data_IF_146161236448
#
_entry.id   IF_146161236448
#
_cell.length_a   1.000
_cell.length_b   1.000
_cell.length_c   1.000
_cell.angle_alpha   90.00
_cell.angle_beta   90.00
_cell.angle_gamma   90.00
#
_symmetry.space_group_name_H-M   'P 1'
#
loop_
_entity.id
_entity.type
_entity.pdbx_description
1 polymer ?
#
# COMPACT_ATOMS: atom_id res chain seq x y z
N UNK A 1 0.52 -78.38 44.39
CA UNK A 1 2.23 -79.21 44.43
C UNK A 1 2.92 -78.10 43.12
N UNK A 2 3.63 -76.90 44.06
CA UNK A 2 4.75 -76.25 43.56
C UNK A 2 4.27 -75.25 42.25
N UNK A 3 4.46 -74.04 42.22
CA UNK A 3 5.72 -73.07 42.90
C UNK A 3 6.19 -72.79 41.58
N UNK A 4 6.43 -71.79 40.84
CA UNK A 4 7.94 -71.42 40.63
C UNK A 4 7.46 -69.80 40.32
N UNK A 5 8.05 -68.51 41.36
CA UNK A 5 8.03 -67.26 40.97
C UNK A 5 9.05 -67.08 39.69
N UNK A 6 8.80 -66.07 38.77
CA UNK A 6 9.63 -65.28 38.09
C UNK A 6 9.08 -63.95 38.17
N UNK A 7 10.42 -62.87 39.04
CA UNK A 7 10.29 -61.42 38.68
C UNK A 7 10.80 -61.48 37.34
N UNK A 8 9.82 -60.21 36.95
CA UNK A 8 10.43 -59.60 35.51
C UNK A 8 11.02 -58.54 35.94
N UNK A 9 11.81 -58.36 35.67
CA UNK A 9 13.03 -56.65 36.53
C UNK A 9 12.17 -55.67 34.92
N UNK A 10 11.62 -54.55 35.57
CA UNK A 10 11.27 -53.68 34.65
C UNK A 10 12.51 -52.56 34.52
N UNK A 11 13.31 -52.58 33.81
CA UNK A 11 14.14 -51.68 33.07
C UNK A 11 13.24 -50.33 32.30
N UNK A 12 12.89 -49.45 33.22
CA UNK A 12 12.49 -48.70 32.55
C UNK A 12 13.50 -47.43 31.94
N UNK A 13 13.82 -47.28 30.54
CA UNK A 13 14.56 -46.47 29.52
C UNK A 13 14.35 -45.00 29.94
N UNK A 14 14.93 -44.30 30.84
CA UNK A 14 15.41 -42.96 30.95
C UNK A 14 15.52 -42.40 29.43
N UNK A 15 14.77 -41.84 28.29
CA UNK A 15 14.69 -41.29 27.46
C UNK A 15 14.87 -39.79 27.99
N UNK A 16 16.18 -39.39 28.38
CA UNK A 16 16.78 -37.85 27.85
C UNK A 16 16.20 -37.26 26.20
N UNK A 17 15.37 -36.78 26.92
CA UNK A 17 15.11 -35.97 25.99
C UNK A 17 15.66 -34.84 25.97
N UNK A 18 16.97 -34.87 24.26
CA UNK A 18 17.76 -33.55 24.73
C UNK A 18 16.88 -32.72 23.72
N UNK A 19 16.41 -31.79 24.51
CA UNK A 19 15.69 -30.21 24.21
C UNK A 19 17.26 -29.83 23.48
N UNK A 20 17.41 -29.61 22.04
CA UNK A 20 17.96 -29.21 20.79
C UNK A 20 17.58 -27.74 21.37
N UNK A 21 18.01 -26.66 22.35
CA UNK A 21 17.28 -25.11 22.16
C UNK A 21 18.02 -24.91 20.87
N UNK A 22 17.41 -24.76 19.64
CA UNK A 22 17.98 -23.83 18.19
C UNK A 22 19.15 -22.94 18.68
N UNK A 23 20.34 -22.84 18.04
CA UNK A 23 21.18 -22.02 18.50
C UNK A 23 20.46 -20.23 17.95
N UNK A 24 19.86 -20.42 17.36
CA UNK A 24 18.88 -19.17 16.56
C UNK A 24 18.14 -18.26 17.05
N UNK A 25 17.50 -18.91 18.38
CA UNK A 25 16.42 -18.44 19.30
C UNK A 25 16.96 -17.58 20.39
N UNK A 26 18.45 -18.39 21.39
CA UNK A 26 19.37 -17.63 21.64
C UNK A 26 20.49 -16.28 21.22
N UNK A 27 20.74 -16.80 19.94
CA UNK A 27 21.27 -15.46 19.05
C UNK A 27 20.29 -14.36 18.74
N UNK A 28 18.88 -14.54 18.38
CA UNK A 28 17.55 -13.66 18.32
C UNK A 28 17.62 -13.08 19.30
N UNK A 29 17.49 -13.77 20.73
CA UNK A 29 17.40 -13.09 22.34
C UNK A 29 18.57 -12.13 22.41
N UNK A 30 19.86 -12.64 22.34
CA UNK A 30 21.15 -11.71 22.74
C UNK A 30 20.89 -10.34 21.80
N UNK A 31 20.65 -10.29 20.75
CA UNK A 31 20.79 -9.48 19.62
C UNK A 31 19.45 -8.32 20.28
N UNK A 32 18.59 -9.07 20.38
CA UNK A 32 17.87 -7.85 21.08
C UNK A 32 17.50 -7.29 22.34
N UNK A 33 18.13 -7.91 23.25
CA UNK A 33 19.00 -7.00 24.41
C UNK A 33 20.47 -6.16 24.31
N UNK A 34 20.89 -6.30 23.38
CA UNK A 34 22.09 -5.36 23.17
C UNK A 34 22.04 -3.62 23.57
N UNK A 35 22.37 -3.24 24.49
CA UNK A 35 22.41 -1.94 24.78
C UNK A 35 22.55 -1.13 23.72
N UNK A 36 23.85 -1.63 22.96
CA UNK A 36 24.45 -0.48 21.42
C UNK A 36 23.09 -0.64 20.21
N UNK A 37 22.39 -1.29 20.38
CA UNK A 37 21.25 -1.78 19.55
C UNK A 37 19.95 -1.31 20.38
N UNK A 38 19.71 -0.82 21.13
CA UNK A 38 18.40 0.11 21.61
C UNK A 38 19.01 1.45 21.45
N UNK A 39 20.61 1.72 21.65
CA UNK A 39 21.00 3.22 21.80
C UNK A 39 20.99 3.57 19.79
N UNK A 40 21.23 2.64 19.28
CA UNK A 40 21.45 3.13 18.17
C UNK A 40 20.01 3.83 17.50
N UNK A 41 18.88 2.93 17.68
CA UNK A 41 17.54 2.97 17.62
C UNK A 41 16.70 4.03 18.65
N UNK A 42 17.33 4.33 19.74
CA UNK A 42 17.09 5.92 19.58
C UNK A 42 17.70 6.83 19.36
N UNK A 43 18.78 6.87 18.76
CA UNK A 43 18.94 7.90 18.23
C UNK A 43 19.06 7.97 17.11
N UNK A 44 18.13 7.06 16.09
CA UNK A 44 17.28 6.74 14.83
C UNK A 44 16.00 7.58 15.26
N UNK A 45 15.58 7.76 16.21
CA UNK A 45 14.18 7.77 16.73
C UNK A 45 14.44 9.74 16.88
N UNK A 46 15.18 9.72 17.64
CA UNK A 46 15.43 11.26 18.15
C UNK A 46 15.86 11.80 16.42
N UNK A 47 15.70 11.71 15.67
CA UNK A 47 16.47 12.54 14.61
C UNK A 47 17.98 12.52 14.26
N UNK A 48 18.76 12.08 15.24
CA UNK A 48 20.57 12.14 15.62
C UNK A 48 21.20 11.40 14.63
N UNK A 49 20.79 11.71 13.21
CA UNK A 49 21.30 10.78 12.56
C UNK A 49 22.80 10.18 11.74
N UNK A 50 23.63 11.44 12.13
CA UNK A 50 25.12 11.61 12.11
C UNK A 50 25.79 10.91 13.21
N UNK A 51 25.03 10.99 14.28
CA UNK A 51 25.55 9.88 15.28
C UNK A 51 25.21 8.25 15.28
N UNK A 52 23.84 8.45 14.91
CA UNK A 52 23.28 6.91 14.51
C UNK A 52 23.95 6.48 13.66
N UNK A 53 24.80 6.76 12.28
CA UNK A 53 25.00 6.02 11.79
C UNK A 53 26.28 5.28 12.02
N UNK A 54 27.82 5.53 12.60
CA UNK A 54 28.72 4.72 13.08
C UNK A 54 28.05 3.28 13.79
N UNK A 55 27.12 3.85 14.75
CA UNK A 55 27.07 2.57 15.64
C UNK A 55 26.06 1.93 14.88
N UNK A 56 25.14 2.06 13.96
CA UNK A 56 24.87 0.98 13.11
C UNK A 56 25.68 0.05 12.07
N UNK A 57 26.48 0.61 11.72
CA UNK A 57 27.75 0.38 10.75
C UNK A 57 28.60 -1.15 11.94
N UNK A 58 28.77 -0.51 12.62
CA UNK A 58 29.22 -1.45 14.20
C UNK A 58 28.19 -2.70 14.07
N UNK A 59 26.94 -2.35 14.24
CA UNK A 59 25.94 -3.23 14.35
C UNK A 59 25.54 -4.30 13.32
N UNK A 60 25.86 -3.94 12.30
CA UNK A 60 25.77 -4.50 10.63
C UNK A 60 27.03 -5.34 10.61
N UNK A 61 28.28 -5.28 11.24
CA UNK A 61 29.00 -5.93 11.29
C UNK A 61 28.70 -7.00 12.25
N UNK A 62 28.29 -7.13 13.25
CA UNK A 62 28.40 -7.69 14.71
C UNK A 62 26.87 -8.59 14.29
N UNK A 63 25.85 -8.27 13.27
CA UNK A 63 24.45 -9.01 13.36
C UNK A 63 24.33 -8.92 11.88
N UNK A 64 25.01 -9.57 10.86
CA UNK A 64 24.76 -9.22 9.61
C UNK A 64 23.50 -10.21 8.84
N UNK A 65 22.68 -10.23 9.70
CA UNK A 65 21.26 -11.18 9.37
C UNK A 65 20.15 -10.18 10.56
N UNK A 66 20.54 -9.15 11.27
CA UNK A 66 19.88 -8.13 11.51
C UNK A 66 18.98 -7.19 10.48
N UNK A 67 17.85 -7.64 10.26
CA UNK A 67 16.97 -7.43 9.07
C UNK A 67 16.66 -5.60 9.32
N UNK A 68 16.49 -5.59 10.63
CA UNK A 68 16.06 -3.97 10.90
C UNK A 68 17.21 -2.93 11.50
N UNK A 69 18.69 -3.44 11.86
CA UNK A 69 19.94 -3.07 11.71
C UNK A 69 20.05 -2.79 10.21
N UNK A 70 19.91 -4.07 9.50
CA UNK A 70 20.78 -3.36 8.06
C UNK A 70 19.65 -2.93 7.33
N UNK A 71 17.96 -2.56 7.45
CA UNK A 71 17.36 -1.87 6.85
C UNK A 71 17.73 -0.26 7.64
N UNK A 72 17.80 0.12 8.60
CA UNK A 72 17.97 1.16 9.26
C UNK A 72 19.26 1.75 8.51
N UNK A 73 20.13 0.89 8.57
CA UNK A 73 21.75 1.24 8.27
C UNK A 73 21.39 1.99 6.45
N UNK A 74 20.88 0.96 6.08
CA UNK A 74 20.91 1.90 4.44
C UNK A 74 19.77 2.60 4.14
N UNK A 75 18.92 2.20 5.03
CA UNK A 75 18.15 4.00 5.13
C UNK A 75 19.07 5.51 5.37
N UNK A 76 19.81 5.35 6.41
CA UNK A 76 21.25 6.16 6.98
C UNK A 76 21.68 6.57 5.88
N UNK A 77 22.58 5.82 5.37
CA UNK A 77 23.57 5.26 4.48
C UNK A 77 23.10 6.71 3.21
N UNK A 78 21.46 5.91 2.60
CA UNK A 78 21.15 6.93 1.41
C UNK A 78 20.96 8.34 1.82
N UNK A 79 20.18 8.51 3.09
CA UNK A 79 19.56 9.52 3.64
C UNK A 79 20.73 11.07 3.70
N UNK A 80 21.78 10.30 4.21
CA UNK A 80 23.06 10.91 4.52
C UNK A 80 24.37 11.88 3.52
N UNK A 81 23.69 11.05 1.83
CA UNK A 81 24.09 11.27 0.70
C UNK A 81 23.88 13.15 0.34
N UNK A 82 22.78 13.69 0.67
CA UNK A 82 22.76 15.17 0.68
C UNK A 82 23.82 15.48 0.71
N UNK A 83 24.47 15.36 2.48
CA UNK A 83 25.11 16.65 2.88
C UNK A 83 26.97 15.89 2.22
N UNK A 84 27.40 15.42 1.20
CA UNK A 84 28.46 14.38 0.66
C UNK A 84 28.51 15.35 -0.68
N UNK A 85 29.35 16.32 -0.46
CA UNK A 85 29.86 17.21 -1.63
C UNK A 85 30.58 16.46 -2.98
N UNK A 86 31.26 15.14 -2.55
CA UNK A 86 32.02 14.49 -3.21
C UNK A 86 30.81 13.34 -4.58
N UNK A 87 30.76 13.50 -5.59
CA UNK A 87 30.11 12.53 -6.54
C UNK A 87 29.96 11.17 -6.27
N UNK A 88 30.84 10.94 -6.61
CA UNK A 88 31.69 9.25 -6.55
C UNK A 88 31.73 8.89 -5.18
N UNK A 89 31.81 9.16 -3.93
CA UNK A 89 31.56 9.29 -2.56
C UNK A 89 30.23 9.07 -2.44
N UNK A 90 28.77 9.87 -2.82
CA UNK A 90 27.62 9.74 -2.85
C UNK A 90 26.71 8.68 -3.91
N UNK A 91 27.73 8.29 -5.01
CA UNK A 91 26.75 7.37 -6.05
C UNK A 91 27.71 6.02 -5.18
N UNK A 92 28.60 5.93 -4.12
CA UNK A 92 29.02 4.90 -3.60
C UNK A 92 28.37 4.45 -2.54
N UNK A 93 28.09 5.38 -1.75
CA UNK A 93 27.06 5.61 -0.42
C UNK A 93 25.58 4.83 -0.66
N UNK A 94 25.09 5.28 -1.81
CA UNK A 94 23.47 5.02 -2.11
C UNK A 94 23.98 3.64 -2.83
N UNK A 95 24.85 3.12 -3.76
CA UNK A 95 24.78 1.66 -4.04
C UNK A 95 24.89 1.07 -2.73
N UNK A 96 25.79 1.23 -1.96
CA UNK A 96 26.08 0.52 -0.43
C UNK A 96 24.93 0.19 0.27
N UNK A 97 24.02 1.24 0.41
CA UNK A 97 22.67 1.43 1.34
C UNK A 97 21.90 0.56 0.59
N UNK A 98 21.59 0.78 -0.95
CA UNK A 98 20.52 -0.14 -1.85
C UNK A 98 20.62 -1.66 -1.10
N UNK A 99 22.01 -2.31 -1.51
CA UNK A 99 22.77 -2.99 -1.39
C UNK A 99 22.15 -3.71 0.22
N UNK A 100 22.47 -3.21 1.40
CA UNK A 100 22.01 -3.46 2.79
C UNK A 100 20.10 -3.68 2.80
N UNK A 101 19.28 -2.87 1.98
CA UNK A 101 18.22 -2.63 2.02
C UNK A 101 17.74 -3.99 1.01
N UNK A 102 18.03 -4.33 -0.15
CA UNK A 102 18.10 -5.58 -0.78
C UNK A 102 18.62 -6.67 0.23
N UNK A 103 19.57 -7.30 0.69
CA UNK A 103 19.75 -7.64 1.80
C UNK A 103 18.89 -8.11 2.95
N UNK A 104 18.04 -6.81 4.03
CA UNK A 104 17.06 -6.55 4.44
C UNK A 104 16.14 -7.57 4.29
N UNK A 105 15.53 -6.81 2.69
CA UNK A 105 14.21 -7.46 2.14
C UNK A 105 14.43 -8.90 2.56
N UNK A 106 15.44 -9.68 1.64
CA UNK A 106 15.55 -11.23 1.50
C UNK A 106 15.63 -11.69 2.86
N UNK A 107 15.87 -11.13 3.92
CA UNK A 107 15.61 -11.58 5.14
C UNK A 107 13.64 -11.35 6.19
N UNK A 108 13.43 -10.59 5.14
CA UNK A 108 11.78 -10.40 5.23
C UNK A 108 11.63 -9.22 5.96
N UNK A 109 12.15 -8.08 5.53
CA UNK A 109 12.61 -6.56 5.61
C UNK A 109 11.10 -6.76 4.52
N UNK A 110 10.10 -6.07 5.03
CA UNK A 110 8.93 -5.85 3.81
C UNK A 110 8.01 -4.06 4.41
N UNK A 111 8.20 -3.10 4.08
CA UNK A 111 7.51 -1.94 4.02
C UNK A 111 7.47 -1.26 3.13
N UNK A 112 6.33 -0.21 3.19
CA UNK A 112 6.37 0.32 1.69
C UNK A 112 7.40 1.31 1.79
N UNK A 113 8.14 2.28 2.63
CA UNK A 113 9.60 2.70 2.38
C UNK A 113 10.85 2.13 1.97
N UNK A 114 10.20 0.96 2.60
CA UNK A 114 11.96 0.07 2.15
C UNK A 114 11.88 -0.11 0.53
N UNK A 115 10.04 -0.51 -0.30
CA UNK A 115 10.19 -0.88 -1.99
C UNK A 115 10.49 0.32 -2.07
N UNK A 116 9.82 1.74 -1.68
CA UNK A 116 9.60 3.43 -1.87
C UNK A 116 11.43 3.27 -2.09
N UNK A 117 12.22 3.43 -1.02
CA UNK A 117 13.76 3.34 -1.49
C UNK A 117 14.65 2.47 -2.77
N UNK A 118 14.13 1.16 -2.64
CA UNK A 118 15.29 0.89 -3.83
C UNK A 118 14.07 1.04 -5.10
N UNK A 119 13.17 1.12 -5.50
CA UNK A 119 12.82 2.02 -6.58
C UNK A 119 13.45 3.06 -7.04
N UNK A 120 13.14 4.03 -5.80
CA UNK A 120 14.05 5.06 -6.47
C UNK A 120 15.52 5.38 -6.42
N UNK A 121 15.77 4.46 -5.57
CA UNK A 121 17.78 3.67 -5.76
C UNK A 121 18.21 3.04 -6.87
N UNK A 122 19.10 3.90 -8.20
CA UNK A 122 18.95 2.73 -8.94
C UNK A 122 20.63 1.74 -8.48
N UNK A 123 20.67 0.54 -8.69
CA UNK A 123 21.69 -0.20 -9.10
C UNK A 123 22.90 -0.54 -8.81
N UNK A 124 23.25 1.01 -9.63
CA UNK A 124 24.86 1.40 -9.60
C UNK A 124 24.62 2.32 -8.55
N UNK A 125 24.06 2.94 -7.99
CA UNK A 125 23.94 4.18 -6.35
C UNK A 125 23.66 5.38 -7.42
N UNK A 126 23.52 5.73 -8.51
CA UNK A 126 23.50 7.41 -9.28
C UNK A 126 22.37 7.69 -8.17
N UNK A 127 22.61 9.11 -8.68
CA UNK A 127 21.60 10.04 -8.11
C UNK A 127 20.30 9.81 -8.87
N UNK A 128 20.80 9.83 -9.79
CA UNK A 128 19.12 9.52 -10.73
C UNK A 128 18.53 8.46 -11.41
N UNK A 129 16.75 7.99 -10.75
CA UNK A 129 16.55 7.19 -11.87
C UNK A 129 16.55 7.96 -13.05
N UNK A 130 16.64 7.91 -14.35
CA UNK A 130 16.78 8.22 -15.38
C UNK A 130 15.18 8.49 -15.92
N UNK A 131 14.96 9.29 -15.62
CA UNK A 131 13.49 10.17 -15.95
C UNK A 131 13.21 9.91 -17.37
N UNK A 132 14.16 9.48 -18.49
CA UNK A 132 14.23 9.49 -20.21
C UNK A 132 15.28 8.19 -20.26
N UNK A 133 14.63 7.39 -21.30
CA UNK A 133 15.56 6.88 -21.85
C UNK A 133 16.74 7.35 -23.15
N UNK A 134 16.02 8.78 -23.56
CA UNK A 134 16.78 9.37 -23.92
C UNK A 134 17.89 10.75 -23.93
N UNK A 135 18.80 10.13 -24.62
CA UNK A 135 20.03 11.14 -23.47
C UNK A 135 19.60 12.56 -23.48
N UNK A 136 19.21 13.49 -24.43
CA UNK A 136 18.81 14.58 -24.70
C UNK A 136 17.86 15.02 -23.63
N UNK A 137 16.72 14.65 -23.44
CA UNK A 137 15.95 14.61 -22.71
C UNK A 137 16.33 14.83 -21.12
N UNK A 138 16.82 13.63 -21.00
CA UNK A 138 17.88 13.53 -19.86
C UNK A 138 18.35 14.61 -19.20
N UNK A 139 19.29 15.02 -20.30
CA UNK A 139 19.91 16.26 -19.86
C UNK A 139 19.30 17.21 -19.71
N UNK A 140 18.24 17.45 -20.94
CA UNK A 140 17.74 18.89 -20.51
C UNK A 140 17.01 18.83 -19.14
N UNK A 141 16.45 17.81 -18.44
CA UNK A 141 15.49 17.89 -17.50
C UNK A 141 16.84 18.31 -16.24
N UNK A 142 17.92 17.76 -16.16
CA UNK A 142 18.94 18.09 -15.14
C UNK A 142 19.27 19.46 -15.91
N UNK A 143 19.71 19.98 -16.68
CA UNK A 143 19.76 21.17 -16.50
C UNK A 143 18.49 22.09 -16.27
N UNK A 144 17.53 22.20 -16.47
CA UNK A 144 15.94 22.41 -15.96
C UNK A 144 15.98 22.29 -14.30
N UNK A 145 16.33 21.22 -14.03
CA UNK A 145 16.34 20.78 -12.23
C UNK A 145 17.40 22.23 -11.66
N UNK A 146 18.82 22.02 -12.21
CA UNK A 146 19.83 23.04 -11.76
C UNK A 146 19.34 24.34 -12.21
N UNK A 147 18.71 25.10 -13.00
CA UNK A 147 18.26 26.71 -13.15
C UNK A 147 16.98 26.25 -12.10
N UNK A 148 16.18 25.04 -11.76
CA UNK A 148 15.20 25.96 -10.70
C UNK A 148 15.71 25.74 -9.60
N UNK A 149 16.45 25.07 -9.27
CA UNK A 149 17.99 25.09 -7.80
C UNK A 149 18.15 26.73 -7.55
N UNK A 150 18.56 27.29 -9.04
CA UNK A 150 19.31 28.67 -8.67
C UNK A 150 17.97 29.74 -8.84
N UNK A 151 16.65 29.25 -9.02
CA UNK A 151 15.78 30.04 -8.90
C UNK A 151 15.07 30.78 -10.25
N UNK A 152 16.28 29.62 -11.39
CA UNK A 152 16.52 30.88 -12.78
C UNK A 152 15.34 29.69 -13.13
N UNK A 153 13.52 30.22 -13.19
CA UNK A 153 12.78 29.58 -13.41
C UNK A 153 12.31 29.97 -14.67
N UNK A 154 12.70 31.22 -15.55
CA UNK A 154 12.96 31.12 -17.08
C UNK A 154 13.55 30.20 -17.48
N UNK A 155 14.89 29.95 -17.49
CA UNK A 155 15.74 28.71 -17.71
C UNK A 155 15.28 27.16 -17.63
N UNK A 156 14.74 26.92 -16.18
CA UNK A 156 14.18 26.19 -15.78
C UNK A 156 13.07 25.38 -16.70
N UNK A 157 11.83 27.00 -17.09
CA UNK A 157 10.93 26.02 -18.02
C UNK A 157 11.31 25.72 -19.58
N UNK A 158 12.35 26.56 -19.69
CA UNK A 158 12.93 26.47 -21.20
C UNK A 158 13.17 25.06 -21.32
N UNK A 159 14.05 24.61 -20.25
CA UNK A 159 14.89 23.11 -20.30
C UNK A 159 13.54 22.08 -20.31
N UNK A 160 12.70 22.14 -19.25
CA UNK A 160 11.85 21.13 -19.18
C UNK A 160 10.69 21.23 -20.27
N UNK A 161 10.63 21.91 -20.96
CA UNK A 161 9.38 22.08 -22.28
C UNK A 161 10.68 21.64 -23.54
N UNK A 162 11.68 21.65 -23.19
CA UNK A 162 12.84 21.28 -24.24
C UNK A 162 12.99 19.92 -24.09
N UNK A 163 12.85 19.09 -23.09
CA UNK A 163 12.67 17.93 -22.04
C UNK A 163 11.74 16.97 -22.65
N UNK A 164 10.51 17.78 -22.56
CA UNK A 164 9.18 17.15 -23.18
C UNK A 164 9.10 17.12 -24.86
N UNK A 165 9.53 18.21 -25.59
CA UNK A 165 9.46 17.53 -26.60
C UNK A 165 10.76 16.94 -27.62
N UNK A 166 11.53 16.94 -26.82
CA UNK A 166 12.43 15.69 -27.12
C UNK A 166 12.10 14.11 -26.55
N UNK A 167 11.04 14.19 -25.76
CA UNK A 167 10.15 13.08 -25.51
C UNK A 167 9.18 13.36 -24.63
N UNK A 168 7.85 13.76 -25.73
CA UNK A 168 6.16 13.80 -25.08
C UNK A 168 6.10 12.92 -24.38
N UNK A 169 6.16 11.72 -23.90
CA UNK A 169 5.94 10.97 -22.84
C UNK A 169 6.46 11.23 -21.37
N UNK A 170 7.62 12.02 -21.28
CA UNK A 170 8.37 12.63 -20.22
C UNK A 170 7.34 13.53 -19.02
N UNK A 171 6.53 12.34 -18.46
CA UNK A 171 5.69 13.07 -17.10
C UNK A 171 6.25 14.05 -16.23
N UNK A 172 7.39 13.62 -15.74
CA UNK A 172 8.41 15.04 -14.91
C UNK A 172 8.33 15.95 -15.63
N UNK A 173 8.67 15.74 -16.89
CA UNK A 173 9.07 17.50 -17.16
C UNK A 173 7.58 18.19 -17.61
N UNK A 174 6.40 17.53 -17.80
CA UNK A 174 5.57 18.68 -17.59
C UNK A 174 4.90 18.69 -16.16
N UNK A 175 5.18 17.83 -15.31
CA UNK A 175 5.04 17.98 -13.63
C UNK A 175 5.95 19.16 -13.63
N UNK A 176 7.22 19.29 -13.50
CA UNK A 176 8.07 20.45 -12.91
C UNK A 176 7.86 21.64 -13.72
N UNK A 177 7.61 21.70 -14.80
CA UNK A 177 6.83 22.84 -15.47
C UNK A 177 5.55 23.45 -14.71
N UNK A 178 4.66 22.64 -14.62
CA UNK A 178 3.67 23.27 -13.40
C UNK A 178 4.22 23.59 -12.15
N UNK A 179 5.48 23.21 -11.54
CA UNK A 179 5.80 22.99 -10.21
C UNK A 179 6.99 24.75 -10.59
N UNK A 180 7.12 25.28 -11.43
CA UNK A 180 8.16 26.34 -11.56
C UNK A 180 6.39 27.42 -12.08
N UNK A 181 5.51 26.93 -12.57
CA UNK A 181 4.82 28.07 -12.34
C UNK A 181 3.70 28.02 -11.72
N UNK A 182 3.64 27.10 -10.34
CA UNK A 182 3.12 27.28 -9.35
C UNK A 182 3.85 27.55 -8.35
N UNK A 183 5.00 27.92 -8.10
CA UNK A 183 6.30 28.39 -7.36
C UNK A 183 6.09 29.82 -7.69
N UNK A 184 5.65 30.19 -8.85
CA UNK A 184 6.02 31.85 -9.41
C UNK A 184 4.52 32.33 -9.16
N UNK A 185 3.78 31.51 -8.61
CA UNK A 185 2.00 32.14 -8.29
C UNK A 185 1.62 32.30 -9.35
N UNK A 186 1.81 31.79 -10.92
CA UNK A 186 0.99 31.70 -11.70
C UNK A 186 0.24 30.29 -12.13
N UNK A 187 -1.33 30.53 -11.11
CA UNK A 187 -1.28 29.67 -10.58
C UNK A 187 -2.52 29.02 -12.12
N UNK A 188 -2.82 29.47 -12.97
CA UNK A 188 -3.84 28.91 -14.26
C UNK A 188 -2.36 28.51 -15.41
N UNK A 189 -1.65 28.56 -15.18
CA UNK A 189 -0.69 27.90 -16.06
C UNK A 189 0.00 26.81 -15.82
N UNK A 190 -0.02 26.77 -13.89
CA UNK A 190 0.79 25.87 -13.05
C UNK A 190 -0.83 24.43 -13.59
N UNK A 191 -1.92 25.01 -13.45
CA UNK A 191 -3.06 23.77 -13.84
C UNK A 191 -2.94 23.56 -15.34
N UNK A 192 -3.13 24.12 -15.94
CA UNK A 192 -2.54 23.59 -17.88
C UNK A 192 -1.15 22.80 -17.54
N UNK A 193 -0.29 22.89 -17.09
CA UNK A 193 0.64 21.95 -17.23
C UNK A 193 0.83 20.51 -16.17
N UNK A 194 0.08 20.85 -15.21
CA UNK A 194 -0.74 19.74 -14.79
C UNK A 194 -1.43 18.71 -15.26
N UNK A 195 -2.27 19.04 -15.80
CA UNK A 195 -3.78 18.17 -16.60
C UNK A 195 -2.88 17.92 -17.66
N UNK A 196 -1.48 18.60 -18.33
CA UNK A 196 -0.62 17.73 -19.57
C UNK A 196 0.03 16.99 -18.52
N UNK A 197 0.78 16.34 -17.45
CA UNK A 197 1.41 15.70 -17.08
C UNK A 197 0.50 14.77 -16.72
N UNK A 198 -1.07 14.80 -16.26
CA UNK A 198 -2.31 13.64 -15.83
C UNK A 198 -2.41 13.03 -16.98
N UNK A 199 -2.69 13.68 -17.88
CA UNK A 199 -2.88 13.15 -19.51
C UNK A 199 -1.63 11.84 -20.28
N UNK A 200 -0.31 12.16 -19.57
CA UNK A 200 0.86 11.60 -20.32
C UNK A 200 0.21 10.19 -19.16
N UNK A 201 0.55 10.36 -17.43
CA UNK A 201 0.13 9.45 -16.93
C UNK A 201 -0.90 9.30 -16.13
N UNK A 202 -2.04 8.98 -16.38
CA UNK A 202 -2.98 9.26 -15.47
C UNK A 202 -3.22 8.36 -14.09
N UNK A 203 -2.39 7.37 -13.87
CA UNK A 203 -2.60 6.52 -13.13
C UNK A 203 -1.52 7.11 -11.70
N UNK A 204 -0.99 8.27 -11.81
CA UNK A 204 -0.20 8.75 -11.11
C UNK A 204 -0.70 10.17 -9.99
N UNK A 205 -0.73 10.12 -9.15
CA UNK A 205 -1.87 11.37 -8.10
C UNK A 205 -1.31 12.43 -8.16
N UNK A 206 -0.13 12.83 -8.18
CA UNK A 206 0.36 13.90 -7.91
C UNK A 206 -0.04 14.66 -8.87
N UNK A 207 0.32 14.96 -10.42
CA UNK A 207 -0.38 15.68 -11.13
C UNK A 207 -1.86 16.28 -10.86
N UNK A 208 -2.66 15.20 -10.60
CA UNK A 208 -4.10 15.73 -9.72
C UNK A 208 -4.08 16.33 -8.76
N UNK A 209 -3.43 16.04 -7.67
CA UNK A 209 -3.40 16.72 -6.36
C UNK A 209 -2.83 18.07 -6.50
N UNK A 210 -1.46 18.09 -7.43
CA UNK A 210 -0.80 19.53 -8.07
C UNK A 210 -2.58 20.55 -8.19
N UNK A 211 -2.66 19.70 -9.14
CA UNK A 211 -4.11 20.42 -10.34
C UNK A 211 -5.18 20.89 -9.35
N UNK A 212 -5.49 20.17 -8.31
CA UNK A 212 -6.25 20.79 -7.26
C UNK A 212 -5.49 21.74 -6.52
N UNK A 213 -4.54 21.79 -5.75
CA UNK A 213 -4.27 22.93 -4.89
C UNK A 213 -3.98 23.90 -5.82
N UNK A 214 -3.56 23.78 -7.57
CA UNK A 214 -3.79 24.94 -7.82
C UNK A 214 -5.12 25.90 -8.24
N UNK A 215 -5.84 25.23 -8.58
CA UNK A 215 -7.55 25.67 -8.42
C UNK A 215 -8.13 25.81 -6.93
N UNK A 216 -7.30 25.49 -6.27
CA UNK A 216 -8.11 25.88 -5.25
C UNK A 216 -6.94 27.54 -4.53
N UNK A 217 -6.46 27.45 -4.76
CA UNK A 217 -5.56 28.84 -4.82
C UNK A 217 -6.29 30.34 -5.70
N UNK A 218 -7.08 29.56 -7.08
CA UNK A 218 -7.74 30.42 -7.56
C UNK A 218 -9.43 30.91 -7.45
N UNK A 219 -9.71 29.79 -6.71
CA UNK A 219 -10.76 29.89 -5.72
C UNK A 219 -12.12 28.79 -6.57
N UNK A 220 -11.40 28.26 -7.07
CA UNK A 220 -12.57 26.52 -8.40
C UNK A 220 -12.44 25.96 -7.19
N UNK A 221 -13.15 26.20 -6.33
CA UNK A 221 -13.23 25.06 -5.09
C UNK A 221 -14.07 23.73 -5.65
N UNK A 222 -15.00 23.80 -6.36
CA UNK A 222 -15.79 22.82 -6.66
C UNK A 222 -14.96 21.99 -7.85
N UNK A 223 -14.11 22.58 -8.69
CA UNK A 223 -13.30 22.01 -9.98
C UNK A 223 -11.92 21.32 -9.24
N UNK A 224 -11.95 21.85 -7.93
CA UNK A 224 -10.28 21.32 -7.42
C UNK A 224 -11.17 20.13 -6.14
N UNK A 225 -12.18 19.93 -6.06
CA UNK A 225 -12.73 18.74 -5.46
C UNK A 225 -12.52 17.58 -7.00
N UNK A 226 -12.83 18.11 -7.74
CA UNK A 226 -12.97 16.79 -8.94
C UNK A 226 -11.83 16.30 -9.47
N UNK A 227 -10.57 17.25 -9.15
CA UNK A 227 -9.14 16.40 -9.40
C UNK A 227 -8.66 15.82 -7.93
N UNK A 228 -8.94 16.28 -6.77
CA UNK A 228 -8.70 15.38 -6.03
C UNK A 228 -9.56 14.14 -5.84
N UNK A 229 -10.60 13.76 -6.34
CA UNK A 229 -11.53 12.64 -6.54
C UNK A 229 -10.48 11.96 -7.29
N UNK A 230 -9.99 12.63 -8.79
CA UNK A 230 -9.07 11.57 -9.86
C UNK A 230 -7.92 11.92 -9.25
N UNK A 231 -7.00 12.39 -8.03
CA UNK A 231 -5.87 12.17 -7.64
C UNK A 231 -5.69 10.38 -6.74
N UNK A 232 -7.55 10.61 -6.15
CA UNK A 232 -7.56 9.46 -4.79
C UNK A 232 -7.88 8.00 -5.85
N UNK A 233 -8.80 8.40 -6.53
CA UNK A 233 -9.03 7.54 -7.66
C UNK A 233 -7.40 7.01 -8.74
N UNK A 234 -6.48 7.47 -8.63
CA UNK A 234 -5.00 7.22 -9.36
C UNK A 234 -4.34 6.27 -8.60
N UNK A 235 -4.45 6.61 -6.87
CA UNK A 235 -3.18 5.77 -5.95
C UNK A 235 -4.16 5.88 -4.73
N UNK A 236 -5.34 5.57 -4.71
CA UNK A 236 -6.22 5.55 -3.76
C UNK A 236 -5.46 4.92 -2.38
N UNK A 237 -4.59 4.16 -2.15
CA UNK A 237 -3.63 3.43 -1.11
C UNK A 237 -2.92 4.48 -0.60
N UNK A 238 -2.30 5.71 -1.58
CA UNK A 238 -1.37 6.99 -1.03
C UNK A 238 -2.12 7.44 -0.09
N UNK A 239 -0.76 7.55 0.73
CA UNK A 239 -1.64 8.79 2.23
C UNK A 239 -1.60 9.99 1.69
N UNK A 240 -1.04 10.22 0.44
CA UNK A 240 -0.94 11.77 -0.12
C UNK A 240 -2.33 12.27 -0.74
N UNK A 241 -2.49 11.63 -1.55
CA UNK A 241 -3.75 11.13 -2.08
C UNK A 241 -5.49 10.96 -1.24
N UNK A 242 -5.05 10.97 -0.21
CA UNK A 242 -6.27 10.96 0.65
C UNK A 242 -5.86 11.67 1.80
N UNK A 243 -5.18 12.23 1.92
CA UNK A 243 -4.93 13.50 2.86
C UNK A 243 -5.31 14.76 1.90
N UNK A 244 -4.68 14.72 1.01
CA UNK A 244 -4.88 16.01 -0.09
C UNK A 244 -6.34 15.89 -0.16
N UNK A 245 -7.51 15.06 -0.67
CA UNK A 245 -8.82 14.94 -0.50
C UNK A 245 -9.44 14.60 0.93
N UNK A 246 -9.32 14.65 1.85
CA UNK A 246 -9.89 14.49 3.50
C UNK A 246 -9.41 16.14 3.62
N UNK A 247 -8.30 16.36 3.15
CA UNK A 247 -8.23 18.47 3.60
C UNK A 247 -9.00 19.12 2.95
N UNK A 248 -9.41 18.69 1.74
CA UNK A 248 -10.40 19.52 0.88
C UNK A 248 -11.85 19.27 1.18
N UNK A 249 -12.19 18.45 1.74
CA UNK A 249 -13.55 18.04 2.13
C UNK A 249 -13.64 18.38 3.24
N UNK A 250 -13.08 19.03 4.08
CA UNK A 250 -13.06 19.62 5.26
C UNK A 250 -13.13 21.63 5.09
N UNK A 251 -11.89 21.83 4.18
CA UNK A 251 -12.45 22.86 3.56
C UNK A 251 -13.74 23.57 3.07
N UNK A 252 -14.53 22.75 2.62
CA UNK A 252 -15.60 22.86 1.74
C UNK A 252 -16.88 22.18 2.65
N UNK A 253 -16.65 21.54 3.93
CA UNK A 253 -17.40 21.27 4.51
C UNK A 253 -18.23 20.14 3.58
N UNK A 254 -17.69 19.51 3.33
CA UNK A 254 -18.02 18.20 2.72
C UNK A 254 -17.45 16.87 3.49
N UNK A 255 -18.31 15.83 3.95
CA UNK A 255 -17.82 14.86 4.74
C UNK A 255 -17.58 13.38 3.83
N UNK A 256 -16.25 13.01 3.97
CA UNK A 256 -15.87 12.14 2.99
C UNK A 256 -15.52 10.76 3.50
N UNK A 257 -16.82 9.72 3.56
CA UNK A 257 -16.71 8.45 4.68
C UNK A 257 -17.04 7.69 3.93
N UNK A 258 -16.54 5.97 3.33
CA UNK A 258 -17.32 4.97 2.90
C UNK A 258 -18.31 4.52 4.25
N UNK A 259 -19.76 4.21 3.25
CA UNK A 259 -20.34 3.57 3.97
C UNK A 259 -20.00 2.81 4.67
N UNK A 260 -20.20 2.24 5.79
CA UNK A 260 -20.43 1.21 6.48
C UNK A 260 -21.16 0.06 6.62
N UNK A 261 -20.27 -1.55 6.30
CA UNK A 261 -20.85 -2.83 6.58
C UNK A 261 -20.21 -3.39 7.52
N UNK A 262 -21.02 -3.62 8.03
CA UNK A 262 -20.50 -5.25 9.37
C UNK A 262 -20.75 -6.46 8.37
N UNK A 263 -19.66 -6.83 8.53
CA UNK A 263 -19.08 -8.25 8.13
C UNK A 263 -18.96 -9.12 9.28
N UNK A 264 -20.22 -9.92 9.73
CA UNK A 264 -19.69 -10.39 11.26
C UNK A 264 -19.05 -12.15 11.40
N UNK A 265 -18.07 -12.14 10.04
CA UNK A 265 -17.78 -13.05 10.02
C UNK A 265 -16.05 -13.23 9.39
N UNK A 266 -15.12 -13.62 10.35
CA UNK A 266 -13.39 -13.89 9.71
C UNK A 266 -13.27 -15.05 9.12
N UNK A 267 -12.61 -15.19 7.53
CA UNK A 267 -12.22 -16.41 6.69
C UNK A 267 -10.62 -16.13 6.87
N UNK A 268 -9.59 -16.88 7.77
CA UNK A 268 -8.19 -16.82 7.24
C UNK A 268 -8.01 -17.98 6.18
N UNK A 269 -7.43 -17.90 5.43
CA UNK A 269 -6.50 -19.03 4.45
C UNK A 269 -5.24 -19.33 4.54
N UNK A 270 -4.94 -20.37 5.65
CA UNK A 270 -3.44 -20.95 6.15
C UNK A 270 -2.65 -21.75 4.67
N UNK A 271 -1.45 -21.31 4.67
CA UNK A 271 -0.65 -22.42 3.78
C UNK A 271 -1.28 -23.88 3.83
N UNK A 272 -1.19 -24.32 3.08
CA UNK A 272 -1.13 -25.96 2.95
C UNK A 272 -2.88 -26.08 2.91
N UNK A 273 -3.91 -25.39 2.57
CA UNK A 273 -5.22 -25.45 2.10
C UNK A 273 -6.11 -25.52 3.69
N UNK A 274 -5.67 -25.15 4.18
CA UNK A 274 -6.33 -24.93 5.64
C UNK A 274 -7.22 -23.86 5.40
N UNK A 275 -8.28 -23.85 5.98
CA UNK A 275 -9.83 -22.66 5.93
C UNK A 275 -9.76 -22.72 7.46
N UNK A 276 -9.31 -21.46 8.08
CA UNK A 276 -10.41 -21.14 9.15
C UNK A 276 -11.61 -19.92 9.45
N UNK A 277 -12.86 -20.53 9.77
CA UNK A 277 -13.70 -19.68 9.32
C UNK A 277 -14.15 -19.00 11.02
N UNK A 278 -14.05 -17.84 11.26
CA UNK A 278 -14.81 -17.63 12.72
C UNK A 278 -15.86 -16.36 12.06
N UNK A 279 -17.24 -17.25 13.10
CA UNK A 279 -18.68 -16.65 13.16
C UNK A 279 -18.79 -15.92 14.08
N UNK A 280 -19.03 -15.11 14.48
CA UNK A 280 -19.92 -13.94 15.31
C UNK A 280 -21.58 -15.20 16.03
N UNK A 281 -21.27 -15.68 17.13
CA UNK A 281 -22.19 -16.77 17.48
C UNK A 281 -23.84 -16.38 17.33
N UNK A 282 -24.11 -14.69 17.57
CA UNK A 282 -25.07 -13.75 17.33
C UNK A 282 -25.82 -14.45 15.37
N UNK A 283 -24.82 -14.34 14.89
CA UNK A 283 -24.83 -14.43 13.60
C UNK A 283 -25.79 -15.87 13.38
N UNK A 284 -25.44 -16.69 13.86
CA UNK A 284 -26.55 -18.31 14.07
C UNK A 284 -27.52 -18.17 14.70
N UNK A 285 -27.92 -17.19 15.45
CA UNK A 285 -29.28 -17.08 16.38
C UNK A 285 -30.61 -17.45 16.00
N UNK A 286 -31.01 -18.34 16.79
CA UNK A 286 -32.18 -19.04 16.53
C UNK A 286 -33.38 -18.06 15.80
N UNK A 287 -33.20 -16.96 16.67
CA UNK A 287 -34.54 -15.90 16.66
C UNK A 287 -34.28 -14.90 15.45
N UNK A 288 -33.29 -15.29 14.29
CA UNK A 288 -32.63 -14.50 13.56
C UNK A 288 -33.99 -13.60 12.50
N UNK A 289 -34.77 -12.73 12.53
CA UNK A 289 -35.90 -12.50 11.91
C UNK A 289 -35.16 -11.98 10.79
N UNK A 290 -33.99 -11.50 10.60
CA UNK A 290 -33.74 -10.69 8.96
C UNK A 290 -32.91 -11.51 7.83
N UNK A 291 -32.89 -12.95 8.37
CA UNK A 291 -32.26 -13.64 7.46
C UNK A 291 -30.72 -13.82 7.40
N UNK A 292 -30.46 -12.77 7.91
CA UNK A 292 -28.66 -12.58 7.51
C UNK A 292 -27.85 -13.54 8.19
N UNK A 293 -28.35 -14.38 8.95
CA UNK A 293 -27.37 -15.60 9.51
C UNK A 293 -26.98 -16.42 8.24
N UNK A 294 -27.84 -16.94 7.60
CA UNK A 294 -27.46 -18.01 6.64
C UNK A 294 -26.70 -16.70 5.34
N UNK A 295 -27.05 -15.67 5.07
CA UNK A 295 -26.32 -15.24 3.91
C UNK A 295 -24.78 -15.06 4.39
N UNK A 296 -24.80 -14.79 5.61
CA UNK A 296 -22.91 -14.51 5.92
C UNK A 296 -22.36 -15.58 6.06
N UNK A 297 -23.09 -17.14 6.92
CA UNK A 297 -22.54 -18.05 6.58
C UNK A 297 -22.04 -18.48 5.26
N UNK A 298 -23.03 -18.45 4.40
CA UNK A 298 -22.77 -18.69 3.16
C UNK A 298 -21.40 -18.19 2.24
N UNK A 299 -21.76 -16.51 2.60
CA UNK A 299 -20.38 -15.31 2.27
C UNK A 299 -18.97 -16.19 2.89
N UNK A 300 -19.07 -16.70 4.06
CA UNK A 300 -17.94 -17.61 4.80
C UNK A 300 -17.17 -18.89 4.03
N UNK A 301 -18.54 -19.65 3.47
CA UNK A 301 -18.16 -21.30 2.47
C UNK A 301 -18.09 -20.79 1.44
N UNK A 302 -18.06 -19.53 0.76
CA UNK A 302 -17.55 -19.61 -0.67
C UNK A 302 -16.06 -18.77 -0.42
N UNK A 303 -15.53 -17.78 0.35
CA UNK A 303 -14.45 -17.79 1.10
C UNK A 303 -13.72 -18.74 0.98
N UNK A 304 -13.84 -19.67 2.31
CA UNK A 304 -12.78 -20.68 2.24
C UNK A 304 -13.16 -21.61 1.14
N UNK A 305 -13.74 -21.54 0.14
CA UNK A 305 -13.94 -22.56 -1.08
C UNK A 305 -12.68 -21.98 -2.40
N UNK A 306 -12.92 -20.74 -1.83
CA UNK A 306 -11.54 -20.02 -2.52
C UNK A 306 -10.04 -20.41 -2.11
N UNK A 307 -10.43 -20.16 -1.01
CA UNK A 307 -8.61 -20.50 -0.29
C UNK A 307 -8.45 -21.57 -0.48
N UNK A 308 -8.53 -22.68 -0.64
CA UNK A 308 -8.79 -23.99 -0.69
C UNK A 308 -8.42 -24.79 -2.06
N UNK A 309 -9.32 -24.19 -3.68
CA UNK A 309 -9.11 -24.85 -4.85
C UNK A 309 -9.61 -23.60 -6.04
N UNK A 310 -10.49 -22.36 -5.55
CA UNK A 310 -11.07 -21.72 -6.72
C UNK A 310 -9.55 -20.73 -7.47
N UNK A 311 -8.92 -20.21 -5.77
CA UNK A 311 -7.70 -19.34 -6.43
C UNK A 311 -6.82 -19.63 -7.74
N UNK A 312 -6.45 -21.08 -6.98
CA UNK A 312 -5.09 -21.70 -8.03
C UNK A 312 -5.84 -21.68 -9.67
N UNK A 313 -6.78 -21.97 -9.70
CA UNK A 313 -7.99 -22.06 -11.20
C UNK A 313 -8.34 -20.45 -11.78
N UNK A 314 -8.10 -19.40 -11.20
CA UNK A 314 -8.51 -18.14 -11.36
C UNK A 314 -7.09 -17.38 -11.75
N UNK A 315 -5.90 -17.63 -11.12
CA UNK A 315 -4.87 -16.99 -10.83
C UNK A 315 -3.68 -18.25 -10.92
N UNK A 316 -3.12 -19.19 -11.83
CA UNK A 316 -2.71 -20.01 -12.19
C UNK A 316 -1.24 -19.36 -12.22
N UNK A 317 -1.02 -18.63 -12.50
CA UNK A 317 0.58 -18.03 -12.51
C UNK A 317 1.11 -17.33 -11.12
N UNK A 318 -0.19 -17.05 -10.36
CA UNK A 318 0.40 -16.81 -8.94
C UNK A 318 0.65 -18.18 -8.34
N UNK A 319 1.59 -18.09 -7.12
CA UNK A 319 2.16 -19.05 -6.96
C UNK A 319 1.88 -19.27 -5.18
N UNK A 320 1.05 -18.24 -4.82
CA UNK A 320 0.71 -18.01 -3.33
C UNK A 320 -0.84 -17.71 -3.45
N UNK A 321 -1.90 -17.94 -2.54
CA UNK A 321 -2.83 -17.69 -2.30
C UNK A 321 -2.83 -15.82 -1.52
N UNK A 322 -3.93 -15.39 -2.42
CA UNK A 322 -3.88 -13.91 -1.30
C UNK A 322 -5.81 -13.53 -1.62
N UNK A 323 -5.73 -13.23 -0.57
CA UNK A 323 -7.27 -12.69 -0.90
C UNK A 323 -7.29 -12.03 -2.18
N UNK A 324 -8.66 -11.90 -3.24
CA UNK A 324 -8.56 -11.15 -4.14
C UNK A 324 -10.23 -10.30 -4.30
N UNK A 325 -9.71 -9.46 -5.23
CA UNK A 325 -11.03 -8.77 -5.52
C UNK A 325 -12.51 -9.45 -5.83
N UNK A 326 -12.05 -10.98 -6.79
CA UNK A 326 -12.82 -11.54 -7.24
C UNK A 326 -13.29 -12.34 -6.84
N UNK A 327 -12.65 -13.03 -5.46
CA UNK A 327 -12.96 -13.51 -4.30
C UNK A 327 -14.01 -13.28 -3.28
N UNK A 328 -13.68 -11.60 -2.94
CA UNK A 328 -14.56 -11.04 -2.02
C UNK A 328 -16.11 -10.72 -3.04
N UNK A 329 -16.20 -10.64 -4.01
CA UNK A 329 -17.38 -10.15 -4.77
C UNK A 329 -18.14 -11.25 -5.07
N UNK A 330 -17.40 -12.67 -5.34
CA UNK A 330 -17.97 -14.07 -5.05
C UNK A 330 -18.70 -14.14 -4.00
N UNK A 331 -17.99 -13.97 -2.78
CA UNK A 331 -18.44 -14.66 -1.20
C UNK A 331 -20.15 -13.29 -1.38
N UNK A 332 -19.53 -11.67 -1.10
CA UNK A 332 -20.34 -11.13 -1.17
C UNK A 332 -21.94 -11.46 -1.84
N UNK A 333 -21.90 -11.41 -3.44
CA UNK A 333 -23.04 -12.14 -4.28
C UNK A 333 -23.59 -13.44 -3.78
N UNK A 334 -22.84 -14.05 -3.10
CA UNK A 334 -23.68 -15.07 -2.86
C UNK A 334 -24.52 -14.88 -1.30
N UNK A 335 -23.99 -13.94 -0.83
CA UNK A 335 -24.90 -13.72 0.52
C UNK A 335 -25.86 -13.02 0.08
N UNK A 336 -25.82 -11.56 -0.75
CA UNK A 336 -26.78 -11.11 -1.12
C UNK A 336 -28.07 -11.81 -1.96
N UNK A 337 -27.23 -12.90 -2.52
CA UNK A 337 -28.44 -13.32 -3.02
C UNK A 337 -28.91 -14.45 -2.09
N UNK A 338 -28.72 -15.22 -0.96
CA UNK A 338 -29.09 -15.66 -0.11
C UNK A 338 -30.06 -14.98 0.77
N UNK A 339 -29.46 -13.79 1.09
CA UNK A 339 -30.38 -12.43 1.95
C UNK A 339 -32.03 -12.30 0.91
N UNK A 340 -31.63 -12.27 -0.42
CA UNK A 340 -33.00 -11.67 -1.15
C UNK A 340 -33.99 -12.25 -1.24
N UNK A 341 -33.45 -13.80 -1.30
CA UNK A 341 -34.45 -15.19 -1.49
C UNK A 341 -35.21 -15.23 0.09
N UNK A 342 -34.66 -15.35 0.79
CA UNK A 342 -35.04 -15.04 2.34
C UNK A 342 -35.72 -13.96 2.78
N UNK A 343 -35.53 -12.62 2.26
CA UNK A 343 -36.39 -11.54 2.43
C UNK A 343 -37.82 -11.59 1.74
N UNK A 344 -37.89 -12.51 1.27
CA UNK A 344 -39.86 -13.32 1.45
C UNK A 344 -40.36 -13.23 2.10
N UNK A 345 -39.66 -13.70 3.61
CA UNK A 345 -40.07 -14.29 4.47
C UNK A 345 -39.66 -13.54 5.60
N UNK A 346 -38.42 -12.45 5.79
CA UNK A 346 -38.08 -12.22 7.05
C UNK A 346 -39.06 -10.84 7.37
N UNK A 347 -39.04 -10.50 8.82
CA UNK A 347 -39.96 -9.36 9.36
C UNK A 347 -39.08 -8.41 9.70
N UNK A 348 -37.59 -8.56 9.58
CA UNK A 348 -36.73 -6.84 9.53
C UNK A 348 -36.04 -6.98 8.84
N UNK A 349 -35.27 -6.42 8.03
CA UNK A 349 -33.86 -6.38 7.04
C UNK A 349 -32.68 -6.09 7.84
N UNK A 350 -31.70 -6.34 7.23
CA UNK A 350 -29.61 -6.29 7.22
C UNK A 350 -29.58 -5.07 6.75
N UNK A 351 -28.95 -3.87 7.60
CA UNK A 351 -28.71 -3.04 6.83
C UNK A 351 -27.80 -2.98 5.90
N UNK A 352 -26.41 -3.80 6.19
CA UNK A 352 -25.88 -3.95 5.74
C UNK A 352 -25.80 -5.16 4.52
N UNK A 353 -26.12 -6.14 4.18
CA UNK A 353 -27.11 -6.58 2.99
C UNK A 353 -27.61 -5.75 2.35
N UNK A 354 -28.65 -5.17 3.01
CA UNK A 354 -29.66 -4.07 1.82
C UNK A 354 -28.67 -3.52 1.11
N UNK A 355 -27.58 -2.67 1.81
CA UNK A 355 -26.48 -1.56 1.07
C UNK A 355 -25.67 -2.58 0.21
N UNK A 356 -25.33 -3.99 0.33
CA UNK A 356 -24.40 -4.63 -0.45
C UNK A 356 -25.30 -4.98 -1.57
N UNK A 357 -26.43 -5.30 -1.62
CA UNK A 357 -27.69 -5.51 -2.86
C UNK A 357 -27.99 -4.61 -3.84
N UNK A 358 -27.95 -3.06 -3.18
CA UNK A 358 -27.98 -2.11 -3.57
C UNK A 358 -26.93 -1.57 -4.56
N UNK A 359 -25.52 -2.00 -3.60
CA UNK A 359 -23.81 -1.41 -4.54
C UNK A 359 -24.50 -2.77 -6.10
N UNK A 360 -24.43 -3.66 -5.62
CA UNK A 360 -24.25 -4.47 -6.53
C UNK A 360 -25.54 -4.71 -7.98
N UNK A 361 -26.42 -3.99 -7.59
CA UNK A 361 -27.69 -3.79 -8.76
C UNK A 361 -27.53 -2.57 -9.53
N UNK A 362 -26.73 -1.49 -8.86
CA UNK A 362 -26.18 -0.62 -9.38
C UNK A 362 -24.38 -0.55 -10.53
N UNK A 363 -24.10 -2.02 -9.97
CA UNK A 363 -22.76 -2.69 -10.36
C UNK A 363 -21.80 -1.41 -10.05
N UNK A 364 -22.04 -1.26 -8.69
CA UNK A 364 -20.63 -0.25 -7.59
C UNK A 364 -20.09 -1.28 -6.73
N UNK A 365 -20.77 -2.94 -6.43
CA UNK A 365 -19.98 -3.85 -5.60
C UNK A 365 -18.29 -4.01 -5.68
N UNK A 366 -17.66 -4.05 -6.64
CA UNK A 366 -16.40 -3.84 -6.67
C UNK A 366 -15.79 -2.96 -6.38
N UNK A 367 -16.20 -1.85 -6.83
CA UNK A 367 -15.76 0.03 -6.44
C UNK A 367 -15.94 -0.15 -4.96
N UNK A 368 -16.50 -0.23 -4.68
CA UNK A 368 -16.92 -0.47 -2.88
C UNK A 368 -15.86 -1.67 -2.23
N UNK A 369 -15.52 -2.30 -2.82
CA UNK A 369 -15.06 -3.31 -2.07
C UNK A 369 -13.26 -3.02 -2.16
N UNK A 370 -13.08 -2.91 -3.34
CA UNK A 370 -12.09 -1.60 -3.58
C UNK A 370 -11.11 -0.45 -2.50
N UNK A 371 -12.39 0.53 -2.45
CA UNK A 371 -11.89 1.88 -2.20
C UNK A 371 -12.31 1.36 -0.39
N UNK A 372 -13.16 0.75 -0.11
CA UNK A 372 -13.97 0.51 1.48
C UNK A 372 -13.36 -0.88 2.12
N UNK A 373 -12.99 -1.81 1.53
CA UNK A 373 -12.80 -3.44 2.07
C UNK A 373 -11.43 -3.73 1.75
N UNK A 374 -9.89 -2.54 1.69
CA UNK A 374 -9.18 -3.04 0.90
C UNK A 374 -8.19 -3.86 1.75
N UNK A 375 -7.68 -4.84 1.42
CA UNK A 375 -6.25 -5.50 2.26
C UNK A 375 -5.15 -5.76 0.76
N UNK A 376 -4.53 -5.59 1.78
CA UNK A 376 -2.65 -6.43 0.98
C UNK A 376 -2.97 -7.15 -0.48
N UNK A 377 -4.32 -7.93 -0.40
CA UNK A 377 -3.89 -8.86 -1.74
C UNK A 377 -5.31 -8.31 -2.35
N UNK A 378 -6.47 -7.45 -2.26
CA UNK A 378 -7.29 -7.00 -2.77
C UNK A 378 -6.70 -5.86 -4.04
N UNK A 379 -5.90 -5.15 -3.08
CA UNK A 379 -5.61 -3.99 -3.53
C UNK A 379 -4.47 -4.29 -5.13
N UNK A 380 -3.93 -5.62 -5.18
CA UNK A 380 -3.19 -5.86 -6.14
C UNK A 380 -3.98 -6.24 -7.71
N UNK A 381 -5.49 -6.48 -7.19
CA UNK A 381 -6.12 -6.64 -8.45
C UNK A 381 -6.87 -4.90 -9.09
N UNK A 382 -7.04 -3.43 -7.78
CA UNK A 382 -7.01 -2.42 -8.39
C UNK A 382 -6.65 -1.63 -9.85
N UNK A 383 -5.38 -1.91 -10.24
CA UNK A 383 -4.66 -1.23 -11.71
C UNK A 383 -5.65 -2.10 -12.88
N UNK A 384 -5.71 -3.14 -12.66
CA UNK A 384 -6.93 -4.11 -13.89
C UNK A 384 -7.75 -3.96 -13.67
N UNK A 385 -8.61 -3.66 -12.67
CA UNK A 385 -10.19 -2.94 -12.30
C UNK A 385 -10.33 -1.23 -12.52
N UNK A 386 -9.70 -0.92 -12.13
CA UNK A 386 -9.53 0.56 -12.48
C UNK A 386 -9.29 1.03 -14.42
N UNK A 387 -8.49 0.49 -14.67
CA UNK A 387 -8.25 0.27 -16.39
C UNK A 387 -9.60 0.24 -17.34
N UNK A 388 -10.94 -0.73 -16.95
CA UNK A 388 -11.95 -1.27 -17.90
C UNK A 388 -13.13 -0.03 -16.95
N UNK A 389 -12.81 0.28 -15.43
CA UNK A 389 -13.92 0.44 -14.60
C UNK A 389 -13.92 1.89 -13.80
N UNK A 390 -12.90 2.81 -14.41
CA UNK A 390 -12.72 4.12 -13.77
C UNK A 390 -14.00 4.77 -13.54
N UNK A 391 -15.29 4.72 -14.43
CA UNK A 391 -16.37 5.20 -14.09
C UNK A 391 -17.07 5.15 -12.98
N UNK A 392 -17.50 3.68 -13.27
CA UNK A 392 -17.57 2.82 -11.30
C UNK A 392 -17.28 3.40 -10.65
N UNK A 393 -16.11 3.82 -10.67
CA UNK A 393 -15.15 4.35 -9.27
C UNK A 393 -15.80 5.76 -8.97
N UNK A 394 -15.50 6.34 -9.86
CA UNK A 394 -16.21 7.88 -10.03
C UNK A 394 -17.41 8.24 -9.36
N UNK A 395 -18.61 7.04 -10.15
CA UNK A 395 -19.91 7.05 -9.71
C UNK A 395 -19.90 6.48 -8.10
N UNK A 396 -19.29 5.46 -7.73
CA UNK A 396 -18.95 5.37 -6.08
C UNK A 396 -18.65 6.48 -5.34
N UNK A 397 -17.74 7.17 -5.84
CA UNK A 397 -17.22 8.02 -4.77
C UNK A 397 -18.33 9.19 -4.68
N UNK A 398 -18.47 9.23 -5.68
CA UNK A 398 -19.59 10.91 -5.95
C UNK A 398 -21.03 10.50 -5.18
N UNK A 399 -21.66 9.00 -5.41
CA UNK A 399 -22.81 8.79 -4.89
C UNK A 399 -22.80 7.95 -3.11
N UNK A 400 -21.38 7.71 -2.85
CA UNK A 400 -21.63 6.73 -1.61
C UNK A 400 -20.79 7.63 -0.69
N UNK A 401 -19.43 7.95 -1.33
CA UNK A 401 -18.23 8.36 -0.22
C UNK A 401 -18.66 10.37 -0.30
N UNK A 402 -19.00 10.94 -1.35
CA UNK A 402 -19.55 12.62 -0.81
C UNK A 402 -20.25 13.01 0.07
N UNK A 403 -20.45 13.10 1.03
CA UNK A 403 -21.77 13.30 1.88
C UNK A 403 -21.96 14.77 2.78
N UNK A 404 -22.98 15.16 2.79
CA UNK A 404 -22.85 16.66 3.42
C UNK A 404 -22.72 17.89 2.72
N UNK A 405 -22.07 17.88 1.43
CA UNK A 405 -22.09 19.31 0.88
C UNK A 405 -23.56 19.84 0.54
N UNK A 406 -23.98 21.35 0.36
CA UNK A 406 -24.97 21.83 -0.30
C UNK A 406 -25.00 21.39 -1.67
N UNK A 407 -26.17 20.63 -2.10
CA UNK A 407 -26.16 20.17 -3.98
C UNK A 407 -26.75 21.47 -4.28
#
# INVERSE_FOLDING_TARGET
MHLLRRRLNLLTPFVLLFLCVCPLTAVRAAQQDDPERARAFQLYADAKYVEALPVFEKLAEKYPEDREVLKTYGFLMIGQTAYVKDAAARKEARRRGRELLLKAQKLGADDALLRSMLEAVPADGGEDAKLSTKKEAEDAMREGEAAFAKKDFAQAIEMYQLALLLDPNLYEAALFTGDVYYATAEQKKAGEWFARAAAINPNRETAFRYWGDSLMKQGHVTEAGDKFVEAYLAEPYSRLSRAAFLNWGQKVNVSINHPEVEIPTNVTSQQQGQVTINLDPKTLAKDDKTGAGAAWLLYSLVRGGWGSANFAKQYPNEKKYRHSLKEEADALRAAIKSYEEQQKKAKSTDPSLQLLAKLEKEGLLESYILLALPDEGIAQDYPDYRRTNLENLRRYVKQYVLTGGAR
#
